data_IF_178606503391
#
_entry.id   IF_178606503391
#
_cell.length_a   1.000
_cell.length_b   1.000
_cell.length_c   1.000
_cell.angle_alpha   90.00
_cell.angle_beta   90.00
_cell.angle_gamma   90.00
#
_symmetry.space_group_name_H-M   'P 1'
#
loop_
_entity.id
_entity.type
_entity.pdbx_description
1 polymer ?
#
# COMPACT_ATOMS: atom_id res chain seq x y z
N UNK A 1 12.12 -3.46 -15.32
CA UNK A 1 11.44 -3.79 -14.14
C UNK A 1 11.99 -5.05 -13.34
N UNK A 2 11.59 -5.01 -11.97
CA UNK A 2 11.86 -6.49 -11.22
C UNK A 2 11.39 -7.71 -12.13
N UNK A 3 11.48 -8.41 -12.37
CA UNK A 3 11.27 -9.89 -12.92
C UNK A 3 10.68 -10.60 -11.40
N UNK A 4 10.79 -10.20 -10.64
CA UNK A 4 11.37 -11.36 -9.60
C UNK A 4 9.74 -11.49 -8.77
N UNK A 5 9.17 -11.97 -8.08
CA UNK A 5 8.07 -12.51 -7.31
C UNK A 5 8.53 -12.29 -5.97
N UNK A 6 7.71 -11.33 -5.37
CA UNK A 6 7.75 -10.65 -3.97
C UNK A 6 8.14 -11.85 -3.37
N UNK A 7 9.26 -11.98 -2.09
CA UNK A 7 9.63 -12.99 -1.34
C UNK A 7 9.26 -12.91 0.13
N UNK A 8 8.06 -13.12 0.78
CA UNK A 8 7.37 -12.69 1.87
C UNK A 8 7.84 -13.61 3.06
N UNK A 9 8.91 -15.20 2.45
CA UNK A 9 9.24 -15.91 3.28
C UNK A 9 10.29 -15.39 4.51
N UNK A 10 11.53 -14.58 4.40
CA UNK A 10 12.22 -14.13 5.22
C UNK A 10 11.59 -13.53 6.23
N UNK A 11 10.44 -12.72 5.94
CA UNK A 11 9.78 -11.64 7.01
C UNK A 11 8.92 -12.89 7.73
N UNK A 12 8.45 -13.61 7.07
CA UNK A 12 7.48 -14.71 8.14
C UNK A 12 8.13 -15.74 8.81
N UNK A 13 9.12 -16.40 8.25
CA UNK A 13 10.19 -17.14 8.95
C UNK A 13 10.72 -16.57 10.24
N UNK A 14 10.65 -14.98 10.00
CA UNK A 14 11.52 -14.15 11.02
C UNK A 14 10.57 -13.51 12.33
N UNK A 15 9.14 -13.83 11.52
CA UNK A 15 8.23 -13.29 12.77
C UNK A 15 8.14 -11.82 12.55
N UNK A 16 8.83 -11.11 11.29
CA UNK A 16 8.57 -9.59 11.08
C UNK A 16 6.74 -9.05 10.78
N UNK A 17 6.74 -8.19 11.96
CA UNK A 17 5.14 -7.47 11.52
C UNK A 17 5.38 -6.85 10.48
N UNK A 18 4.57 -7.03 9.03
CA UNK A 18 4.14 -5.57 8.07
C UNK A 18 2.79 -5.31 8.36
N UNK A 19 2.43 -6.42 8.73
CA UNK A 19 0.99 -5.65 8.77
C UNK A 19 0.16 -5.75 9.82
N UNK A 20 -0.46 -4.34 10.60
CA UNK A 20 -1.09 -4.04 11.28
C UNK A 20 -2.74 -3.75 11.58
N UNK A 21 -3.73 -4.08 11.49
CA UNK A 21 -4.86 -3.08 11.35
C UNK A 21 -5.10 -2.03 12.41
N UNK A 22 -6.03 -1.15 11.96
CA UNK A 22 -6.40 0.14 13.16
C UNK A 22 -6.90 -0.47 15.15
N UNK A 23 -6.08 -0.02 15.39
CA UNK A 23 -5.75 -0.44 16.95
C UNK A 23 -6.69 0.56 18.05
N UNK A 24 -6.67 2.03 17.64
CA UNK A 24 -7.21 3.25 18.42
C UNK A 24 -8.47 3.87 17.76
N UNK A 25 -8.62 2.98 16.20
CA UNK A 25 -10.45 3.77 15.95
C UNK A 25 -11.56 3.04 15.72
N UNK A 26 -11.53 2.02 16.89
CA UNK A 26 -12.52 1.03 17.39
C UNK A 26 -13.25 1.89 18.19
N UNK A 27 -14.44 2.39 18.00
CA UNK A 27 -15.84 1.92 17.47
C UNK A 27 -16.23 2.26 16.02
N UNK A 28 -15.29 3.40 15.72
CA UNK A 28 -15.92 4.35 14.09
C UNK A 28 -15.89 3.58 13.10
N UNK A 29 -15.52 2.16 12.89
CA UNK A 29 -15.82 1.56 11.85
C UNK A 29 -16.90 0.85 12.43
N UNK A 30 -17.82 0.33 10.39
CA UNK A 30 -18.56 -0.51 10.50
C UNK A 30 -18.07 -1.77 10.09
N UNK A 31 -18.14 -3.01 10.81
CA UNK A 31 -18.14 -4.16 10.57
C UNK A 31 -18.78 -5.48 9.38
N UNK A 32 -18.39 -5.39 8.49
CA UNK A 32 -19.10 -6.31 7.59
C UNK A 32 -18.02 -7.94 7.09
N UNK A 33 -19.11 -8.64 7.09
CA UNK A 33 -18.39 -10.16 6.65
C UNK A 33 -16.86 -9.86 5.67
N UNK A 34 -17.13 -8.87 4.65
CA UNK A 34 -15.88 -8.71 3.76
C UNK A 34 -14.48 -7.51 4.27
N UNK A 35 -14.88 -7.29 5.60
CA UNK A 35 -13.98 -5.88 5.98
C UNK A 35 -14.83 -5.20 6.90
N UNK A 36 -14.14 -3.81 6.27
CA UNK A 36 -14.66 -2.79 7.41
C UNK A 36 -14.36 -1.77 6.61
N UNK A 37 -15.41 -0.65 6.91
CA UNK A 37 -15.81 0.41 6.59
C UNK A 37 -15.93 2.16 7.54
N UNK A 38 -14.82 2.68 7.11
CA UNK A 38 -14.91 3.90 7.94
C UNK A 38 -15.02 4.96 7.75
N UNK A 39 -15.84 5.36 7.80
CA UNK A 39 -16.82 6.83 7.20
C UNK A 39 -15.99 7.93 7.10
N UNK A 40 -15.12 8.21 7.95
CA UNK A 40 -14.26 9.49 8.23
C UNK A 40 -12.84 9.00 7.64
N UNK A 41 -12.75 7.49 7.44
CA UNK A 41 -11.78 7.00 7.12
C UNK A 41 -10.48 6.50 8.74
N UNK A 42 -9.55 6.12 8.16
CA UNK A 42 -8.34 5.82 9.26
C UNK A 42 -7.36 5.71 8.59
N UNK A 43 -6.35 6.42 9.36
CA UNK A 43 -4.94 6.29 9.14
C UNK A 43 -3.80 5.58 9.22
N UNK A 44 -4.28 4.34 10.69
CA UNK A 44 -4.03 3.30 11.16
C UNK A 44 -3.50 2.35 10.32
N UNK A 45 -4.26 1.86 9.10
CA UNK A 45 -4.06 0.50 8.68
C UNK A 45 -2.51 0.71 7.81
N UNK A 46 -1.62 -0.17 8.70
CA UNK A 46 -0.34 -0.48 7.93
C UNK A 46 -0.54 -2.05 7.46
N UNK A 47 -0.85 -1.93 5.98
CA UNK A 47 -1.06 -3.78 5.24
C UNK A 47 0.16 -3.59 4.13
N UNK A 48 1.16 -3.83 4.81
CA UNK A 48 2.57 -3.59 3.33
C UNK A 48 2.37 -4.91 2.98
N UNK A 49 2.79 -4.55 1.52
CA UNK A 49 2.99 -5.88 0.48
C UNK A 49 1.64 -6.43 0.14
N UNK A 50 0.27 -5.90 0.87
CA UNK A 50 -0.88 -6.60 0.32
C UNK A 50 -0.91 -6.78 -0.90
N UNK A 51 -1.06 -5.79 -1.93
CA UNK A 51 -1.36 -5.65 -3.40
C UNK A 51 0.13 -6.20 -4.19
N UNK A 52 0.43 -6.90 -5.26
CA UNK A 52 1.49 -7.27 -6.27
C UNK A 52 2.29 -6.32 -6.79
N UNK A 53 1.81 -5.06 -6.56
CA UNK A 53 2.57 -3.25 -6.71
C UNK A 53 3.64 -3.46 -5.95
N UNK A 54 4.80 -3.21 -6.96
CA UNK A 54 6.21 -2.94 -6.10
C UNK A 54 6.76 -1.61 -6.07
N UNK A 55 7.49 -1.45 -5.05
CA UNK A 55 8.08 -0.24 -4.68
C UNK A 55 8.60 0.69 -5.75
N UNK A 56 8.57 1.45 -6.12
CA UNK A 56 9.18 2.53 -7.64
C UNK A 56 9.49 3.73 -7.30
N UNK A 57 9.62 4.32 -6.07
CA UNK A 57 10.33 5.43 -5.34
C UNK A 57 11.04 5.60 -4.11
N UNK A 58 11.63 5.99 -4.39
CA UNK A 58 12.88 6.32 -3.03
C UNK A 58 11.87 6.83 -1.89
N UNK A 59 10.93 7.40 -1.91
CA UNK A 59 10.56 8.15 -1.49
C UNK A 59 9.01 6.52 -0.43
N UNK A 60 8.36 6.11 -1.35
CA UNK A 60 8.15 4.96 -0.67
C UNK A 60 9.05 4.01 -0.71
N UNK A 61 9.73 3.81 -0.47
CA UNK A 61 10.62 2.88 0.15
C UNK A 61 11.22 3.26 1.68
N UNK A 62 11.08 4.14 1.76
CA UNK A 62 12.29 4.84 2.75
C UNK A 62 10.72 4.93 3.68
N UNK A 63 9.47 4.81 3.07
CA UNK A 63 8.21 4.91 3.88
C UNK A 63 7.92 3.59 4.44
N UNK A 64 8.04 2.48 3.82
CA UNK A 64 8.30 1.13 3.66
C UNK A 64 8.95 0.84 5.35
N UNK A 65 10.51 0.87 4.86
CA UNK A 65 11.06 0.92 5.96
C UNK A 65 10.66 1.85 7.69
N UNK A 66 10.37 2.89 7.22
CA UNK A 66 9.71 3.55 8.78
C UNK A 66 8.35 2.55 8.78
N UNK A 67 7.88 2.30 8.13
CA UNK A 67 6.40 1.28 8.67
C UNK A 67 6.81 0.13 9.31
N UNK A 68 8.20 -0.47 8.83
CA UNK A 68 8.81 -1.70 9.42
C UNK A 68 9.67 -1.72 11.14
N UNK A 69 9.96 -0.53 10.94
CA UNK A 69 11.09 0.01 12.00
C UNK A 69 9.77 0.02 13.30
N UNK A 70 8.38 0.63 12.86
CA UNK A 70 7.72 1.68 13.65
C UNK A 70 7.14 0.15 14.26
N UNK A 71 6.38 -0.86 13.54
CA UNK A 71 5.53 -1.74 13.45
C UNK A 71 6.20 -3.23 14.42
N UNK A 72 7.60 -2.77 14.67
CA UNK A 72 8.78 -3.93 15.70
C UNK A 72 9.92 -2.99 16.42
N UNK A 73 9.20 -2.85 17.37
CA UNK A 73 9.81 -2.30 18.63
C UNK A 73 11.14 -2.92 19.25
N UNK A 74 11.14 -4.26 18.67
CA UNK A 74 11.94 -5.18 19.71
C UNK A 74 13.79 -4.84 18.36
N UNK A 75 12.94 -4.23 17.07
CA UNK A 75 14.43 -4.38 16.11
C UNK A 75 15.49 -3.68 16.72
N UNK A 76 16.74 -4.43 17.16
CA UNK A 76 18.10 -3.35 17.06
C UNK A 76 18.02 -2.81 15.36
N UNK A 77 19.37 -2.13 15.63
CA UNK A 77 19.92 -1.78 14.30
C UNK A 77 20.58 -2.29 13.21
N UNK A 78 20.79 -3.80 13.79
CA UNK A 78 21.53 -4.98 13.15
C UNK A 78 20.22 -5.92 11.92
N UNK A 79 19.21 -6.07 13.09
CA UNK A 79 18.02 -6.32 12.65
C UNK A 79 17.30 -5.95 11.46
N UNK A 80 17.12 -4.26 11.64
CA UNK A 80 16.46 -3.24 10.59
C UNK A 80 17.63 -3.39 9.51
N UNK A 81 18.87 -3.45 9.74
CA UNK A 81 19.55 -3.01 8.58
C UNK A 81 19.66 -4.40 7.25
N UNK A 82 19.38 -6.06 8.20
CA UNK A 82 19.09 -7.02 7.41
C UNK A 82 18.01 -7.11 6.74
N UNK A 83 16.85 -6.45 7.59
CA UNK A 83 15.58 -6.16 6.70
C UNK A 83 15.34 -4.96 5.47
N UNK A 84 16.45 -4.23 5.96
CA UNK A 84 16.72 -3.30 4.87
C UNK A 84 17.38 -3.97 3.40
N UNK A 85 18.12 -4.52 3.89
CA UNK A 85 19.55 -5.38 2.62
C UNK A 85 18.31 -6.28 1.95
N UNK A 86 17.93 -6.73 2.61
CA UNK A 86 16.30 -7.78 1.72
C UNK A 86 15.61 -6.75 0.99
N UNK A 87 15.18 -5.85 1.62
CA UNK A 87 14.20 -5.21 0.93
C UNK A 87 14.99 -4.47 -0.50
N UNK A 88 15.84 -3.69 -0.06
CA UNK A 88 16.67 -2.82 -0.93
C UNK A 88 17.28 -4.01 -1.79
N UNK A 89 17.51 -5.09 -2.21
CA UNK A 89 17.95 -6.10 -2.89
C UNK A 89 16.70 -6.56 -3.85
N UNK A 90 16.36 -6.08 -5.27
CA UNK A 90 15.92 -6.43 -6.64
C UNK A 90 15.40 -7.75 -6.41
N UNK A 91 16.02 -9.04 -6.08
CA UNK A 91 16.01 -10.25 -6.39
C UNK A 91 14.59 -10.92 -5.81
N UNK A 92 14.72 -9.91 -4.15
CA UNK A 92 13.49 -10.31 -3.38
C UNK A 92 12.18 -9.67 -3.94
N UNK A 93 12.27 -8.82 -4.81
CA UNK A 93 10.88 -8.69 -5.53
C UNK A 93 10.04 -7.43 -4.92
N UNK A 94 10.56 -6.33 -3.93
CA UNK A 94 9.84 -5.53 -2.83
C UNK A 94 10.01 -4.23 -4.04
N UNK A 95 11.06 -3.97 -4.70
CA UNK A 95 11.76 -2.60 -5.53
C UNK A 95 11.66 -3.07 -7.24
N UNK A 96 11.43 -2.07 -8.01
CA UNK A 96 11.64 -2.09 -9.19
C UNK A 96 12.84 -1.53 -9.70
N UNK A 97 14.29 -0.96 -8.86
CA UNK A 97 15.04 0.06 -9.12
C UNK A 97 16.19 -0.65 -8.55
N UNK A 98 17.53 -0.36 -8.89
CA UNK A 98 18.83 -0.81 -8.11
C UNK A 98 19.03 0.91 -6.74
N UNK A 99 19.56 0.13 -5.65
CA UNK A 99 19.84 1.22 -4.83
C UNK A 99 21.14 0.65 -4.53
N UNK A 100 22.33 2.12 -4.45
CA UNK A 100 23.57 1.77 -4.24
C UNK A 100 23.36 1.80 -2.36
N UNK A 101 24.55 0.78 -2.26
CA UNK A 101 24.68 1.07 -0.87
C UNK A 101 24.69 2.00 -0.11
N UNK A 102 25.70 3.27 -0.46
CA UNK A 102 25.51 4.41 0.29
C UNK A 102 24.03 4.86 0.17
N UNK A 103 23.23 5.14 -0.53
CA UNK A 103 22.03 5.33 -0.54
C UNK A 103 21.09 4.51 0.62
N UNK A 104 21.14 3.23 0.51
CA UNK A 104 20.61 1.91 1.35
C UNK A 104 20.97 2.74 3.06
N UNK A 105 22.18 2.89 3.06
CA UNK A 105 22.87 2.80 4.68
C UNK A 105 22.34 4.44 5.08
N UNK A 106 22.28 5.70 4.41
CA UNK A 106 21.35 6.84 4.43
C UNK A 106 19.86 6.65 4.81
N UNK A 107 19.40 6.02 4.38
CA UNK A 107 17.88 5.00 4.55
C UNK A 107 17.82 4.73 5.69
N UNK A 108 18.64 3.59 6.42
CA UNK A 108 18.95 2.84 7.47
C UNK A 108 18.80 4.05 8.78
N UNK A 109 20.09 4.98 8.80
CA UNK A 109 20.28 6.19 9.51
C UNK A 109 19.18 7.20 9.78
N UNK A 110 18.20 7.49 8.35
CA UNK A 110 17.41 8.61 8.54
C UNK A 110 16.30 7.70 9.06
N UNK A 111 15.68 6.79 9.03
CA UNK A 111 14.77 6.00 9.72
C UNK A 111 15.18 5.17 11.21
N UNK A 112 16.21 5.10 11.23
CA UNK A 112 16.44 4.83 13.10
C UNK A 112 16.14 5.72 14.01
N UNK A 113 16.32 7.23 13.32
CA UNK A 113 16.10 8.21 13.93
C UNK A 113 15.21 9.01 14.20
N UNK A 114 14.20 7.72 13.62
CA UNK A 114 12.24 8.13 13.65
C UNK A 114 12.01 8.13 15.05
N UNK A 115 11.31 8.89 15.70
CA UNK A 115 10.59 8.81 17.10
C UNK A 115 9.23 8.00 16.97
N UNK A 116 9.62 6.31 17.53
CA UNK A 116 8.78 5.38 17.34
C UNK A 116 6.98 5.84 17.87
N UNK A 117 7.20 6.64 18.89
CA UNK A 117 6.04 7.54 19.64
C UNK A 117 5.29 7.80 18.56
N UNK A 118 5.41 8.30 17.33
CA UNK A 118 4.92 9.03 16.29
C UNK A 118 4.46 7.97 15.30
N UNK A 119 3.15 7.80 14.92
CA UNK A 119 2.74 6.65 13.84
C UNK A 119 3.76 7.26 12.80
N UNK A 120 3.82 6.72 11.60
CA UNK A 120 4.44 7.06 10.08
C UNK A 120 2.90 7.32 9.29
N UNK A 121 3.54 8.74 8.61
CA UNK A 121 2.34 9.20 7.98
C UNK A 121 1.56 8.06 7.22
N UNK A 122 0.44 8.14 6.87
CA UNK A 122 -0.30 7.22 6.09
C UNK A 122 -1.31 7.91 5.35
N UNK A 123 -2.05 6.90 3.97
CA UNK A 123 -2.79 7.35 3.11
C UNK A 123 -4.63 7.40 4.12
N UNK A 124 -5.23 8.23 4.11
CA UNK A 124 -6.44 7.84 4.32
C UNK A 124 -7.20 6.75 3.86
N UNK A 125 -7.60 6.08 4.57
CA UNK A 125 -8.50 4.59 4.48
C UNK A 125 -9.63 4.03 4.73
N UNK A 126 -10.95 4.35 3.87
CA UNK A 126 -12.59 4.45 4.00
C UNK A 126 -12.53 2.79 4.34
N UNK A 127 -11.99 1.79 3.57
CA UNK A 127 -12.25 0.44 3.50
C UNK A 127 -10.88 -0.27 3.27
N UNK A 128 -11.24 -1.47 4.09
CA UNK A 128 -10.41 -2.40 4.52
C UNK A 128 -10.63 -4.01 4.30
N UNK A 129 -10.13 -4.58 3.39
CA UNK A 129 -10.77 -5.69 3.38
C UNK A 129 -10.13 -6.75 4.72
N UNK A 130 -11.10 -7.48 5.00
CA UNK A 130 -10.53 -8.97 4.95
C UNK A 130 -9.30 -9.94 3.94
N UNK A 131 -8.57 -10.38 4.62
CA UNK A 131 -7.83 -10.86 4.51
C UNK A 131 -8.23 -11.97 3.30
N UNK A 132 -9.06 -12.86 4.76
CA UNK A 132 -9.95 -14.04 3.58
C UNK A 132 -11.27 -13.86 3.60
N UNK A 133 -11.73 -12.87 2.89
CA UNK A 133 -12.83 -12.23 2.45
C UNK A 133 -13.41 -13.19 1.54
N UNK A 134 -12.87 -13.85 1.25
CA UNK A 134 -13.60 -14.97 -0.09
C UNK A 134 -13.93 -14.24 -1.15
N UNK A 135 -13.78 -12.81 -1.26
CA UNK A 135 -13.60 -12.16 -2.36
C UNK A 135 -13.07 -12.00 -3.55
N UNK A 136 -13.09 -11.98 -4.80
CA UNK A 136 -12.48 -12.13 -6.00
C UNK A 136 -12.22 -10.26 -6.00
N UNK A 137 -11.22 -9.73 -7.26
CA UNK A 137 -10.70 -8.44 -6.81
C UNK A 137 -11.86 -7.87 -7.81
N UNK A 138 -12.81 -7.84 -8.51
CA UNK A 138 -13.98 -7.32 -9.11
C UNK A 138 -15.06 -7.24 -8.26
N UNK A 139 -15.17 -7.87 -7.33
CA UNK A 139 -16.33 -7.52 -6.03
C UNK A 139 -15.80 -6.75 -4.93
N UNK A 140 -14.38 -6.33 -4.74
CA UNK A 140 -14.07 -5.92 -4.33
C UNK A 140 -14.40 -4.42 -4.86
N UNK A 141 -14.01 -4.20 -5.91
CA UNK A 141 -13.69 -3.41 -6.75
C UNK A 141 -15.17 -2.52 -7.04
N UNK A 142 -16.44 -3.17 -7.08
CA UNK A 142 -17.71 -3.48 -6.63
C UNK A 142 -17.68 -2.54 -5.11
N UNK A 143 -17.30 -3.09 -4.05
CA UNK A 143 -17.66 -2.79 -2.79
C UNK A 143 -16.97 -1.15 -2.82
N UNK A 144 -15.61 -0.93 -3.27
CA UNK A 144 -15.61 0.30 -3.02
C UNK A 144 -16.33 1.46 -4.12
N UNK A 145 -16.91 1.38 -5.07
CA UNK A 145 -17.71 2.09 -5.84
C UNK A 145 -19.01 2.25 -5.24
N UNK A 146 -19.32 1.10 -4.32
CA UNK A 146 -20.48 1.47 -3.60
C UNK A 146 -20.66 2.20 -2.40
N UNK A 147 -19.13 1.75 -1.44
CA UNK A 147 -19.41 2.39 -0.05
C UNK A 147 -19.05 3.97 -0.01
N UNK A 148 -18.20 4.13 -1.59
CA UNK A 148 -17.53 5.54 -1.31
C UNK A 148 -18.44 6.88 -1.83
N UNK A 149 -19.45 6.42 -2.58
CA UNK A 149 -20.44 6.78 -3.59
C UNK A 149 -19.80 8.23 -4.46
N UNK A 150 -20.77 8.71 -5.42
CA UNK A 150 -20.11 9.56 -6.37
C UNK A 150 -19.57 11.00 -6.13
N UNK A 151 -20.66 10.97 -4.89
CA UNK A 151 -19.89 13.00 -3.97
C UNK A 151 -18.75 12.74 -3.31
N UNK A 152 -18.23 11.46 -2.54
CA UNK A 152 -17.01 11.31 -1.90
C UNK A 152 -15.55 10.94 -2.44
N UNK A 153 -15.77 9.97 -3.35
CA UNK A 153 -14.57 9.96 -4.02
C UNK A 153 -13.17 10.75 -4.29
N UNK A 154 -11.85 10.19 -3.05
CA UNK A 154 -10.85 11.22 -3.36
C UNK A 154 -10.10 10.11 -3.77
N UNK A 155 -8.78 10.68 -3.92
CA UNK A 155 -7.59 10.02 -4.77
C UNK A 155 -7.24 8.51 -3.84
N UNK A 156 -7.51 8.40 -2.56
CA UNK A 156 -7.24 7.05 -2.17
C UNK A 156 -7.57 6.12 -2.65
N UNK A 157 -9.45 6.39 -2.81
CA UNK A 157 -10.54 5.17 -3.53
C UNK A 157 -9.84 5.04 -4.67
N UNK A 158 -9.37 6.18 -5.65
CA UNK A 158 -8.73 5.77 -6.83
C UNK A 158 -7.79 5.30 -7.06
N UNK A 159 -6.69 5.56 -5.84
CA UNK A 159 -5.53 4.57 -5.63
C UNK A 159 -5.73 2.80 -5.61
N UNK A 160 -6.86 2.68 -4.61
CA UNK A 160 -7.18 1.48 -4.25
C UNK A 160 -7.74 0.45 -4.94
N UNK A 161 -8.21 1.33 -5.68
CA UNK A 161 -9.17 0.54 -7.46
C UNK A 161 -7.40 0.07 -8.18
N UNK A 162 -7.19 1.32 -8.24
CA UNK A 162 -5.77 1.30 -9.41
C UNK A 162 -4.95 -0.46 -8.78
N UNK A 163 -4.29 -0.20 -7.11
CA UNK A 163 -3.96 -1.37 -6.84
C UNK A 163 -4.71 -2.91 -6.72
N UNK A 164 -6.06 -3.26 -6.79
CA UNK A 164 -7.25 -3.67 -7.42
C UNK A 164 -6.84 -4.24 -9.12
N UNK A 165 -6.95 -3.83 -9.86
CA UNK A 165 -6.38 -3.53 -11.17
C UNK A 165 -5.53 -4.47 -11.27
N UNK A 166 -4.12 -3.57 -10.54
CA UNK A 166 -2.77 -4.22 -11.00
C UNK A 166 -2.94 -5.33 -10.23
N UNK A 167 -3.14 -5.82 -9.67
CA UNK A 167 -3.57 -7.47 -8.95
C UNK A 167 -4.12 -8.20 -9.60
N UNK A 168 -4.64 -7.62 -10.82
CA UNK A 168 -5.53 -8.58 -11.70
C UNK A 168 -4.82 -8.57 -12.62
N UNK A 169 -3.67 -8.23 -13.01
CA UNK A 169 -2.81 -7.93 -14.23
C UNK A 169 -3.07 -6.78 -14.88
N UNK A 170 -4.90 -6.45 -15.06
CA UNK A 170 -5.66 -5.53 -15.86
C UNK A 170 -4.90 -4.07 -16.22
N UNK A 171 -4.79 -3.77 -17.40
CA UNK A 171 -4.53 -2.51 -17.91
C UNK A 171 -5.46 -1.38 -17.36
N UNK A 172 -4.75 -0.84 -16.26
CA UNK A 172 -5.37 0.48 -16.03
C UNK A 172 -5.75 1.48 -16.80
N UNK A 173 -7.25 1.34 -17.36
CA UNK A 173 -7.62 2.78 -18.10
C UNK A 173 -8.59 3.53 -17.23
N UNK A 174 -8.42 5.11 -17.67
CA UNK A 174 -9.53 5.92 -17.15
C UNK A 174 -10.76 5.33 -17.03
N UNK A 175 -10.90 4.54 -18.17
CA UNK A 175 -12.42 4.03 -18.67
C UNK A 175 -13.18 3.35 -17.41
N UNK A 176 -12.29 2.38 -17.28
CA UNK A 176 -12.12 0.91 -16.44
C UNK A 176 -12.30 1.59 -14.73
N UNK A 177 -11.20 2.39 -14.29
CA UNK A 177 -11.54 3.23 -13.22
C UNK A 177 -13.27 3.52 -12.85
N UNK A 178 -13.80 4.06 -14.01
CA UNK A 178 -14.63 5.41 -13.75
C UNK A 178 -16.03 4.23 -14.02
N UNK A 179 -15.40 3.07 -14.66
CA UNK A 179 -16.37 1.90 -14.53
C UNK A 179 -17.20 1.19 -13.57
N UNK A 180 -15.65 0.55 -12.70
CA UNK A 180 -15.91 0.13 -11.36
C UNK A 180 -16.16 1.16 -9.99
N UNK A 181 -15.44 2.47 -10.47
CA UNK A 181 -16.30 3.12 -9.14
C UNK A 181 -17.21 4.01 -9.66
N UNK A 182 -18.41 3.85 -10.38
CA UNK A 182 -19.53 3.32 -10.95
C UNK A 182 -19.38 5.09 -11.16
N UNK A 183 -18.52 5.56 -11.60
CA UNK A 183 -18.63 7.66 -11.53
C UNK A 183 -18.65 7.70 -13.42
N UNK A 184 -18.30 9.24 -13.70
CA UNK A 184 -17.68 9.93 -15.27
C UNK A 184 -16.19 9.35 -15.09
N UNK A 185 -15.87 9.56 -16.39
CA UNK A 185 -14.54 9.86 -16.19
C UNK A 185 -13.74 11.21 -16.02
N UNK A 186 -14.70 11.78 -16.10
CA UNK A 186 -14.29 13.70 -16.00
C UNK A 186 -14.67 13.50 -14.23
N UNK A 187 -14.91 12.51 -13.40
CA UNK A 187 -14.79 12.64 -12.20
C UNK A 187 -13.49 11.91 -11.56
N UNK A 188 -13.18 10.73 -12.10
CA UNK A 188 -11.92 10.66 -12.30
C UNK A 188 -10.24 11.33 -12.56
N UNK A 189 -11.09 12.13 -13.52
CA UNK A 189 -9.96 13.10 -13.60
C UNK A 189 -9.95 13.93 -12.65
N UNK A 190 -10.74 15.00 -12.49
CA UNK A 190 -11.08 15.97 -11.17
C UNK A 190 -10.39 15.27 -9.92
N UNK A 191 -10.36 13.75 -9.31
CA UNK A 191 -9.74 13.85 -8.24
C UNK A 191 -8.78 12.68 -8.96
N UNK A 192 -7.64 12.86 -9.38
CA UNK A 192 -6.30 12.30 -10.15
C UNK A 192 -5.34 13.60 -9.92
N UNK A 193 -4.60 14.06 -9.33
CA UNK A 193 -3.44 14.59 -8.85
C UNK A 193 -2.51 13.79 -10.30
N UNK A 194 -1.66 14.49 -10.03
CA UNK A 194 -0.14 14.74 -10.63
C UNK A 194 0.42 13.01 -10.17
N UNK A 195 0.94 13.13 -9.00
CA UNK A 195 0.92 11.68 -8.19
C UNK A 195 0.57 10.75 -8.39
N UNK A 196 -1.30 10.63 -8.38
CA UNK A 196 -1.80 9.43 -9.26
C UNK A 196 -1.83 9.12 -10.39
N UNK A 197 -1.34 10.22 -11.18
CA UNK A 197 -1.15 9.91 -12.71
C UNK A 197 0.40 9.51 -13.10
N UNK A 198 1.27 9.50 -12.55
CA UNK A 198 2.31 9.14 -12.39
C UNK A 198 2.10 7.59 -12.15
N UNK A 199 1.37 7.53 -10.53
CA UNK A 199 1.61 6.09 -9.94
C UNK A 199 1.17 5.24 -10.79
N UNK A 200 -0.44 5.45 -11.77
CA UNK A 200 -0.65 5.20 -12.59
C UNK A 200 0.02 4.74 -14.28
N UNK A 201 0.46 5.18 -14.47
CA UNK A 201 2.00 4.88 -15.41
C UNK A 201 2.86 4.09 -14.89
N UNK A 202 3.51 4.18 -13.75
CA UNK A 202 4.27 3.28 -12.99
C UNK A 202 3.52 1.77 -12.73
N UNK A 203 2.27 1.66 -12.49
CA UNK A 203 1.98 0.22 -12.21
C UNK A 203 1.15 -0.33 -13.31
N UNK A 204 1.04 0.36 -14.49
CA UNK A 204 1.14 -0.41 -15.52
C UNK A 204 2.24 -1.41 -16.35
N UNK A 205 2.99 -0.05 -16.08
CA UNK A 205 4.34 -0.89 -16.52
C UNK A 205 4.73 -1.85 -15.53
N UNK A 206 4.54 -2.31 -14.84
CA UNK A 206 4.95 -3.49 -13.62
C UNK A 206 3.77 -4.48 -14.29
N UNK A 207 2.91 -4.61 -15.20
CA UNK A 207 2.36 -5.35 -15.91
C UNK A 207 3.25 -6.31 -16.55
#
# INVERSE_FOLDING_TARGET
MSQYERNLKFLNDRRIIYRRNPTTDKPKAIEYEWGWFYEQGTHQCYHLFASRAKITTYRSLKWHLYVLWYLNPQFDAEDFTEVTRMICDKIYGYVTFNISEQLQQSMIYDVSLMDLEKPPPNKLRKIIFKEYSGLDMRQKLSIVGQMVGRKKLSSTEIYDAMLILNDMEDKITISKLAKYLKCSTRTIHRNMDEELKREKQLLNQQL
#
